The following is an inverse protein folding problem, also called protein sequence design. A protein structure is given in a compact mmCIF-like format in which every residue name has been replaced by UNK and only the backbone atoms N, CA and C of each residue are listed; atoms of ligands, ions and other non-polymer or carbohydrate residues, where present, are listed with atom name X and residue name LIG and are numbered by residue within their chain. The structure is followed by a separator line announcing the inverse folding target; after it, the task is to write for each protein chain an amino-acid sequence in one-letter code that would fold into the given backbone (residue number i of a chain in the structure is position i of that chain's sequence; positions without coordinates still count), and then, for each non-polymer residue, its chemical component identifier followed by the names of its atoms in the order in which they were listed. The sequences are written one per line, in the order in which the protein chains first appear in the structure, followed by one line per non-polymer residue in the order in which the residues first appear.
data_IF_472309883576
#
_entry.id   IF_472309883576
#
_cell.length_a   1.000
_cell.length_b   1.000
_cell.length_c   1.000
_cell.angle_alpha   90.00
_cell.angle_beta   90.00
_cell.angle_gamma   90.00
#
_symmetry.space_group_name_H-M   'P 1'
#
loop_
_entity.id
_entity.type
_entity.pdbx_description
1 polymer ?
#
# COMPACT_ATOMS: atom_id res chain seq x y z
N UNK A 1 -50.79 9.79 67.28
CA UNK A 1 -50.12 8.47 66.53
C UNK A 1 -48.78 8.07 66.14
N UNK A 2 -48.53 7.36 66.82
CA UNK A 2 -46.89 6.69 66.54
C UNK A 2 -45.42 7.73 66.33
N UNK A 3 -45.04 8.07 66.80
CA UNK A 3 -44.03 6.54 67.48
C UNK A 3 -42.73 5.96 66.67
N UNK A 4 -41.82 5.65 67.62
CA UNK A 4 -40.78 5.41 66.90
C UNK A 4 -39.66 5.72 65.74
N UNK A 5 -38.52 5.60 66.12
CA UNK A 5 -37.23 4.69 67.01
C UNK A 5 -36.05 4.91 66.25
N UNK A 6 -35.31 4.86 67.36
CA UNK A 6 -33.54 4.57 66.79
C UNK A 6 -33.27 3.68 65.82
N UNK A 7 -32.79 3.47 64.94
CA UNK A 7 -31.31 2.50 64.55
C UNK A 7 -30.33 2.49 64.87
N UNK A 8 -29.78 2.01 65.66
CA UNK A 8 -27.89 2.17 66.07
C UNK A 8 -27.15 1.25 64.74
N UNK A 9 -26.19 1.35 64.19
CA UNK A 9 -25.29 0.32 64.03
C UNK A 9 -24.02 0.49 63.65
N UNK A 10 -22.89 0.56 64.80
CA UNK A 10 -21.68 0.24 64.75
C UNK A 10 -20.81 0.41 63.46
N UNK A 11 -19.86 1.42 63.17
CA UNK A 11 -18.62 1.07 62.62
C UNK A 11 -17.26 0.23 62.86
N UNK A 12 -16.98 -0.88 62.37
CA UNK A 12 -16.00 -1.93 63.26
C UNK A 12 -14.99 -1.27 63.11
N UNK A 13 -13.91 -1.57 63.49
CA UNK A 13 -12.45 -1.11 63.36
C UNK A 13 -11.91 -2.07 62.24
N UNK A 14 -11.49 -1.28 61.44
CA UNK A 14 -10.69 -2.07 60.22
C UNK A 14 -9.39 -1.67 59.95
N UNK A 15 -8.33 -2.60 60.46
CA UNK A 15 -7.07 -1.95 60.71
C UNK A 15 -6.66 -2.27 59.37
N UNK A 16 -5.14 -1.15 59.06
CA UNK A 16 -4.34 -1.02 57.93
C UNK A 16 -3.12 -2.25 58.31
N UNK A 17 -3.35 -3.07 57.04
CA UNK A 17 -2.35 -3.70 56.39
C UNK A 17 -1.93 -3.43 55.14
N UNK A 18 -0.82 -2.69 55.63
CA UNK A 18 -0.01 -2.25 54.25
C UNK A 18 0.64 -3.31 53.45
N UNK A 19 -0.20 -4.11 52.82
CA UNK A 19 0.46 -5.16 51.84
C UNK A 19 0.57 -4.85 50.66
N UNK A 20 2.49 -4.93 50.84
CA UNK A 20 3.66 -4.78 50.01
C UNK A 20 3.27 -5.43 48.31
N UNK A 21 3.14 -5.10 47.69
CA UNK A 21 2.76 -5.65 46.34
C UNK A 21 4.06 -6.12 45.56
N UNK A 22 4.45 -7.04 45.56
CA UNK A 22 5.74 -7.75 44.43
C UNK A 22 5.06 -7.50 43.51
N UNK A 23 6.00 -6.77 42.79
CA UNK A 23 5.63 -6.36 41.19
C UNK A 23 6.72 -7.26 40.48
N UNK A 24 6.38 -8.58 40.36
CA UNK A 24 6.93 -9.57 39.45
C UNK A 24 6.61 -8.94 37.86
N UNK A 25 8.08 -8.88 37.85
CA UNK A 25 8.31 -8.18 36.10
C UNK A 25 8.33 -9.14 35.27
N UNK A 26 7.59 -9.66 34.44
CA UNK A 26 7.85 -10.47 33.29
C UNK A 26 9.09 -9.82 32.59
N UNK A 27 10.14 -10.25 32.66
CA UNK A 27 11.77 -9.76 32.20
C UNK A 27 11.21 -10.87 30.44
N UNK A 28 11.87 -9.90 29.96
CA UNK A 28 12.11 -10.44 28.07
C UNK A 28 13.21 -10.30 29.04
N UNK A 29 13.36 -11.74 28.19
CA UNK A 29 14.36 -12.40 28.06
C UNK A 29 15.18 -11.83 26.75
N UNK A 30 16.35 -10.90 26.73
CA UNK A 30 16.76 -10.41 25.48
C UNK A 30 17.92 -11.60 24.38
N UNK A 31 17.46 -11.23 23.41
CA UNK A 31 17.74 -12.13 22.53
C UNK A 31 19.18 -11.34 21.99
N UNK A 32 20.48 -12.02 22.38
CA UNK A 32 21.35 -11.50 21.72
C UNK A 32 21.73 -10.88 20.91
N UNK A 33 22.05 -9.54 20.49
CA UNK A 33 22.23 -9.05 19.21
C UNK A 33 24.01 -9.42 18.60
N UNK A 34 23.94 -10.83 18.39
CA UNK A 34 25.19 -11.32 17.51
C UNK A 34 25.17 -11.82 16.33
N UNK A 35 24.03 -11.17 15.68
CA UNK A 35 24.24 -11.46 14.33
C UNK A 35 24.73 -10.36 13.35
N UNK A 36 26.10 -10.60 12.45
CA UNK A 36 26.00 -9.57 11.28
C UNK A 36 25.02 -9.36 11.08
N UNK A 37 24.88 -7.93 10.69
CA UNK A 37 23.43 -7.63 10.02
C UNK A 37 24.03 -8.09 8.21
N UNK A 38 23.16 -9.44 8.33
CA UNK A 38 22.45 -9.92 7.31
C UNK A 38 21.22 -8.94 6.74
N UNK A 39 21.71 -8.25 5.77
CA UNK A 39 20.65 -7.47 4.88
C UNK A 39 19.62 -8.29 4.56
N UNK A 40 18.39 -8.10 5.34
CA UNK A 40 17.75 -9.13 4.59
C UNK A 40 16.89 -8.74 3.18
N UNK A 41 17.12 -9.42 2.24
CA UNK A 41 16.94 -9.82 0.97
C UNK A 41 15.09 -9.44 1.00
N UNK A 42 14.91 -8.64 1.57
CA UNK A 42 13.18 -8.41 1.50
C UNK A 42 12.95 -7.67 0.12
N UNK A 43 12.74 -8.27 -0.71
CA UNK A 43 11.60 -8.15 -1.60
C UNK A 43 10.44 -7.68 -0.94
N UNK A 44 9.59 -6.28 -0.96
CA UNK A 44 8.66 -5.54 -0.93
C UNK A 44 7.43 -5.85 -1.95
N UNK A 45 6.79 -6.52 -2.03
CA UNK A 45 5.55 -6.80 -2.79
C UNK A 45 4.67 -5.97 -2.57
N UNK A 46 4.33 -5.83 -4.25
CA UNK A 46 3.29 -4.51 -4.25
C UNK A 46 2.36 -5.20 -4.30
N UNK A 47 1.02 -4.66 -3.48
CA UNK A 47 -0.54 -5.03 -3.29
C UNK A 47 -1.35 -4.30 -3.56
N UNK A 48 -2.46 -4.60 -4.39
CA UNK A 48 -3.76 -3.61 -3.98
C UNK A 48 -4.50 -4.67 -3.19
N UNK A 49 -5.42 -4.07 -1.90
CA UNK A 49 -6.41 -4.93 -1.64
C UNK A 49 -7.67 -3.93 -1.55
N UNK A 50 -8.61 -4.27 -2.73
CA UNK A 50 -10.12 -3.74 -2.65
C UNK A 50 -10.80 -4.42 -1.33
N UNK A 51 -11.91 -3.55 -0.79
CA UNK A 51 -12.34 -3.89 0.32
C UNK A 51 -14.14 -3.44 0.28
N UNK A 52 -14.90 -4.28 0.87
CA UNK A 52 -16.31 -4.53 0.87
C UNK A 52 -16.53 -4.65 2.26
N UNK A 53 -17.50 -3.14 2.51
CA UNK A 53 -17.80 -3.20 3.87
C UNK A 53 -19.00 -3.70 4.01
N UNK A 54 -19.01 -4.53 5.33
CA UNK A 54 -20.74 -5.30 5.52
C UNK A 54 -21.29 -4.12 6.30
N UNK A 55 -20.46 -3.50 7.15
CA UNK A 55 -21.71 -2.69 7.99
C UNK A 55 -21.18 -0.98 7.83
N UNK A 56 -21.54 -0.09 8.37
CA UNK A 56 -21.48 1.26 8.22
C UNK A 56 -21.76 1.51 7.14
N UNK A 57 -22.88 2.59 7.34
CA UNK A 57 -23.10 4.10 6.26
C UNK A 57 -22.69 4.55 5.94
N UNK A 58 -21.43 5.21 6.11
CA UNK A 58 -20.55 6.47 6.31
C UNK A 58 -20.10 7.09 4.75
N UNK A 59 -20.33 8.35 4.37
CA UNK A 59 -19.99 8.26 2.81
C UNK A 59 -18.68 8.91 3.09
N UNK A 60 -17.95 8.07 4.38
CA UNK A 60 -16.48 7.78 4.52
C UNK A 60 -15.46 6.62 4.40
N UNK A 61 -16.26 5.54 3.80
CA UNK A 61 -15.60 4.37 3.48
C UNK A 61 -14.30 4.24 3.04
N UNK A 62 -13.42 3.58 3.52
CA UNK A 62 -12.29 2.55 3.13
C UNK A 62 -12.87 2.05 2.15
N UNK A 63 -12.35 2.12 0.68
CA UNK A 63 -12.40 1.80 -0.57
C UNK A 63 -11.34 0.81 -1.32
N UNK A 64 -10.25 1.54 -0.84
CA UNK A 64 -8.88 0.17 -1.79
C UNK A 64 -7.85 0.82 -0.64
N UNK A 65 -6.45 0.13 -0.47
CA UNK A 65 -5.56 0.26 -0.19
C UNK A 65 -4.18 -0.26 -1.41
N UNK A 66 -3.58 0.76 -1.50
CA UNK A 66 -2.56 0.33 -1.86
C UNK A 66 -0.88 0.53 -1.46
N UNK A 67 -0.02 -0.47 -1.80
CA UNK A 67 0.71 -0.23 -1.17
C UNK A 67 1.68 -1.48 -0.59
N UNK A 68 2.61 -1.45 0.16
CA UNK A 68 3.78 -2.54 -0.26
C UNK A 68 3.54 -3.87 1.26
N UNK A 69 3.91 -4.93 1.23
CA UNK A 69 3.94 -5.50 2.60
C UNK A 69 5.38 -6.77 1.71
N UNK A 70 6.01 -6.89 3.15
CA UNK A 70 7.49 -7.20 2.96
C UNK A 70 7.34 -8.45 3.48
N UNK A 71 7.60 -9.42 2.33
CA UNK A 71 7.46 -10.73 2.72
C UNK A 71 8.63 -11.38 2.67
N UNK A 72 9.19 -12.09 3.86
CA UNK A 72 10.17 -13.10 3.84
C UNK A 72 10.11 -14.19 3.62
N UNK A 73 10.96 -14.96 2.28
CA UNK A 73 10.54 -16.00 1.95
C UNK A 73 10.63 -17.31 2.58
N UNK A 74 10.68 -17.31 3.90
CA UNK A 74 10.71 -18.66 4.55
C UNK A 74 9.49 -18.70 6.06
N UNK A 75 8.91 -20.11 5.45
CA UNK A 75 7.72 -20.72 6.09
C UNK A 75 7.92 -20.85 7.71
N UNK A 76 8.66 -20.10 8.30
CA UNK A 76 8.45 -19.67 9.75
C UNK A 76 7.53 -18.83 10.50
N UNK A 77 6.52 -18.30 10.95
CA UNK A 77 6.05 -17.26 11.27
C UNK A 77 6.86 -15.85 11.22
N UNK A 78 6.46 -15.26 9.91
CA UNK A 78 7.89 -13.71 9.77
C UNK A 78 6.97 -12.84 10.25
N UNK A 79 7.80 -11.69 10.24
CA UNK A 79 7.49 -10.67 10.69
C UNK A 79 7.46 -9.76 9.21
N UNK A 80 6.30 -9.25 8.64
CA UNK A 80 6.21 -9.04 7.45
C UNK A 80 5.06 -7.44 7.57
N UNK A 81 5.92 -6.63 7.99
CA UNK A 81 6.07 -5.15 7.99
C UNK A 81 5.16 -4.81 6.54
N UNK A 82 4.31 -3.99 6.73
CA UNK A 82 2.70 -3.43 5.52
C UNK A 82 2.98 -1.85 6.02
N UNK A 83 2.38 -1.36 4.59
CA UNK A 83 2.92 0.22 4.32
C UNK A 83 1.74 0.51 3.17
N UNK A 84 0.97 0.89 3.53
CA UNK A 84 -0.27 1.16 2.83
C UNK A 84 -0.82 2.46 2.61
N UNK A 85 -1.23 2.96 1.62
CA UNK A 85 -2.54 4.15 1.23
C UNK A 85 -3.70 4.19 0.57
N UNK A 86 -4.35 4.74 1.76
CA UNK A 86 -5.69 4.17 1.64
C UNK A 86 -6.69 5.65 1.17
N UNK A 87 -7.88 4.84 0.25
CA UNK A 87 -8.13 5.93 -0.64
C UNK A 87 -9.76 5.61 0.34
N UNK A 88 -9.99 6.95 1.11
CA UNK A 88 -10.89 7.27 2.20
C UNK A 88 -11.00 8.51 2.21
N UNK A 89 -12.20 9.24 2.55
CA UNK A 89 -12.02 10.76 3.40
C UNK A 89 -11.56 10.85 4.62
N UNK A 90 -11.98 9.31 4.98
CA UNK A 90 -11.18 9.59 6.84
C UNK A 90 -10.03 9.70 6.66
N UNK A 91 -9.12 8.84 5.35
CA UNK A 91 -7.74 8.52 5.83
C UNK A 91 -7.43 9.96 4.58
N UNK A 92 -7.65 11.13 4.43
CA UNK A 92 -7.53 12.25 3.66
C UNK A 92 -6.26 12.35 3.17
N UNK A 93 -5.52 12.44 1.86
CA UNK A 93 -4.70 12.84 1.50
C UNK A 93 -3.39 11.75 1.95
N UNK A 94 -4.21 10.76 1.53
CA UNK A 94 -3.22 9.65 1.13
C UNK A 94 -1.80 9.32 1.96
N UNK A 95 -2.87 9.35 3.28
CA UNK A 95 -1.94 9.09 4.79
C UNK A 95 -1.22 7.14 4.60
N UNK A 96 0.10 7.27 4.77
CA UNK A 96 0.14 6.14 5.16
C UNK A 96 -0.29 5.21 6.18
N UNK A 97 -0.77 4.45 6.01
CA UNK A 97 -1.13 3.47 6.71
C UNK A 97 0.57 2.37 7.11
N UNK A 98 0.78 2.65 8.25
CA UNK A 98 2.08 1.58 8.37
C UNK A 98 1.42 1.19 9.51
N UNK A 99 1.45 -0.47 8.78
CA UNK A 99 1.19 -2.00 9.70
C UNK A 99 3.08 -2.74 10.61
N UNK A 100 1.89 -3.34 11.84
CA UNK A 100 2.82 -4.44 11.98
C UNK A 100 2.23 -5.78 11.64
N UNK A 101 2.56 -6.57 10.54
CA UNK A 101 2.04 -7.43 10.50
C UNK A 101 2.52 -9.01 10.56
N UNK A 102 2.26 -10.24 10.50
CA UNK A 102 2.91 -11.48 10.44
C UNK A 102 2.26 -12.11 9.32
N UNK A 103 2.97 -12.99 8.69
CA UNK A 103 2.82 -14.19 7.27
C UNK A 103 3.01 -15.24 8.31
N UNK A 104 2.23 -15.95 8.41
CA UNK A 104 2.45 -17.33 9.22
C UNK A 104 1.53 -18.45 8.92
N UNK A 105 1.48 -19.69 8.25
CA UNK A 105 1.23 -20.26 7.56
C UNK A 105 -0.14 -19.88 6.60
N UNK A 106 0.16 -19.21 5.91
CA UNK A 106 -0.19 -18.30 4.67
C UNK A 106 -1.99 -17.63 5.59
N UNK A 107 -1.75 -17.25 6.93
CA UNK A 107 -2.35 -16.22 7.27
C UNK A 107 -1.69 -15.16 7.38
N UNK A 108 -2.16 -13.69 6.85
CA UNK A 108 -1.75 -12.37 6.79
C UNK A 108 -2.63 -11.76 8.19
N UNK A 109 -2.04 -11.80 9.13
CA UNK A 109 -2.23 -10.49 10.21
C UNK A 109 -1.56 -9.40 10.42
N UNK A 110 -2.58 -8.12 10.36
CA UNK A 110 -1.87 -6.59 10.46
C UNK A 110 -2.69 -5.81 11.15
N UNK A 111 -2.06 -4.78 12.31
CA UNK A 111 -2.86 -4.08 12.66
C UNK A 111 -1.85 -2.76 12.62
N UNK A 112 -2.55 -1.60 11.88
CA UNK A 112 -1.48 -0.18 11.46
C UNK A 112 -1.66 0.37 12.89
N UNK A 113 -0.60 1.12 12.69
CA UNK A 113 -0.57 1.94 13.86
C UNK A 113 -1.14 3.26 13.47
N UNK A 114 -1.67 4.05 15.02
CA UNK A 114 -2.95 5.28 15.02
C UNK A 114 -2.45 6.09 13.81
N UNK A 115 -3.47 6.40 12.82
CA UNK A 115 -3.75 7.41 11.64
C UNK A 115 -5.14 8.11 11.85
N UNK A 116 -4.43 9.12 12.90
CA UNK A 116 -5.94 10.43 13.30
C UNK A 116 -6.26 9.80 13.88
N UNK A 117 -5.99 8.99 14.94
CA UNK A 117 -6.80 8.45 16.07
C UNK A 117 -7.71 7.35 15.27
N UNK A 118 -7.40 6.63 14.24
CA UNK A 118 -8.04 5.38 13.40
C UNK A 118 -6.74 4.24 13.54
N UNK A 119 -7.42 2.95 13.59
CA UNK A 119 -6.91 1.89 14.04
C UNK A 119 -7.33 0.65 12.99
N UNK A 120 -6.38 0.38 11.82
CA UNK A 120 -7.08 -0.48 10.86
C UNK A 120 -6.74 -1.75 10.99
N UNK A 121 -7.16 -2.82 11.51
CA UNK A 121 -7.25 -4.34 11.38
C UNK A 121 -7.49 -5.09 10.77
N UNK A 122 -6.45 -6.43 10.01
CA UNK A 122 -6.53 -7.18 8.81
C UNK A 122 -6.41 -8.54 9.32
N UNK A 123 -7.04 -9.83 8.76
CA UNK A 123 -6.75 -11.30 8.88
C UNK A 123 -7.38 -11.33 7.76
N UNK A 124 -6.78 -12.09 6.80
CA UNK A 124 -6.78 -12.45 5.46
C UNK A 124 -5.74 -14.19 5.38
N UNK A 125 -6.36 -14.83 4.35
CA UNK A 125 -5.57 -15.68 3.92
C UNK A 125 -5.51 -15.95 2.40
N UNK A 126 -4.02 -16.06 2.17
CA UNK A 126 -2.95 -15.78 1.24
C UNK A 126 -3.29 -17.45 0.27
N UNK A 127 -3.37 -17.28 -0.83
CA UNK A 127 -3.51 -18.58 -1.63
C UNK A 127 -1.71 -19.21 -1.58
N UNK A 128 -2.05 -20.11 -2.01
CA UNK A 128 -0.79 -20.94 -2.24
C UNK A 128 0.24 -20.48 -2.79
N UNK A 129 0.05 -19.75 -4.08
CA UNK A 129 1.34 -19.08 -5.17
C UNK A 129 0.76 -17.58 -4.38
N UNK A 130 0.59 -17.14 -3.02
CA UNK A 130 0.98 -15.93 -2.70
C UNK A 130 0.99 -14.82 -3.73
N UNK A 131 -0.10 -14.44 -4.53
CA UNK A 131 -0.13 -13.81 -5.23
C UNK A 131 -1.97 -13.34 -5.21
N UNK A 132 -2.59 -13.89 -4.27
CA UNK A 132 -3.91 -13.12 -3.92
C UNK A 132 -3.83 -13.39 -2.33
N UNK A 133 -5.30 -12.60 -1.98
CA UNK A 133 -5.25 -12.82 -0.33
C UNK A 133 -6.76 -12.62 -0.42
N UNK A 134 -7.45 -13.31 0.52
CA UNK A 134 -8.67 -12.63 1.00
C UNK A 134 -9.03 -12.86 2.18
N UNK A 135 -9.93 -12.03 2.91
CA UNK A 135 -9.86 -11.69 4.62
C UNK A 135 -11.31 -10.37 4.87
N UNK A 136 -10.89 -10.32 6.23
CA UNK A 136 -12.09 -9.50 6.73
C UNK A 136 -10.78 -8.28 7.15
N UNK A 137 -11.42 -6.92 7.66
CA UNK A 137 -10.71 -6.08 7.97
C UNK A 137 -11.65 -5.37 9.18
N UNK A 138 -11.19 -4.04 10.39
CA UNK A 138 -12.02 -3.88 11.23
C UNK A 138 -11.14 -2.40 11.34
N UNK A 139 -12.18 -1.37 11.44
CA UNK A 139 -11.46 0.01 11.75
C UNK A 139 -12.17 0.58 13.16
N UNK A 140 -11.38 1.12 14.13
CA UNK A 140 -11.22 1.28 15.24
C UNK A 140 -10.53 2.60 15.30
N UNK A 141 -11.73 3.68 16.37
CA UNK A 141 -11.35 4.88 16.71
C UNK A 141 -11.62 5.83 14.98
N UNK A 142 -10.83 7.33 15.24
CA UNK A 142 -11.38 7.95 14.23
C UNK A 142 -12.84 8.22 13.67
N UNK A 143 -13.00 8.68 12.40
CA UNK A 143 -14.20 9.00 11.99
C UNK A 143 -14.64 7.60 10.48
N UNK A 144 -14.30 7.01 10.53
CA UNK A 144 -14.42 5.58 10.55
C UNK A 144 -14.46 4.19 11.37
N UNK A 145 -14.81 4.77 13.01
CA UNK A 145 -14.77 4.26 13.96
C UNK A 145 -16.13 3.14 13.57
N UNK A 146 -15.85 1.52 13.71
CA UNK A 146 -17.43 0.44 13.54
C UNK A 146 -17.00 0.13 12.38
N UNK A 147 -15.85 0.45 11.47
CA UNK A 147 -16.36 0.16 9.62
C UNK A 147 -16.08 -1.34 9.79
N UNK A 148 -16.05 -1.86 9.45
CA UNK A 148 -15.39 -3.23 8.91
C UNK A 148 -16.47 -4.42 7.30
N UNK A 149 -15.73 -5.55 7.41
CA UNK A 149 -15.73 -6.16 5.95
C UNK A 149 -15.19 -6.96 6.04
N UNK A 150 -15.45 -7.57 4.12
CA UNK A 150 -14.35 -8.68 3.66
C UNK A 150 -13.39 -7.98 2.93
N UNK A 151 -12.51 -8.08 2.64
CA UNK A 151 -11.41 -7.84 1.47
C UNK A 151 -10.42 -8.92 0.41
N UNK A 152 -10.30 -8.22 -0.33
CA UNK A 152 -9.46 -9.26 -1.88
C UNK A 152 -8.35 -8.60 -1.97
N UNK A 153 -7.69 -8.66 -1.86
CA UNK A 153 -6.01 -8.94 -2.22
C UNK A 153 -5.69 -8.72 -3.52
N UNK A 154 -4.41 -8.60 -4.65
CA UNK A 154 -3.83 -8.83 -5.77
C UNK A 154 -2.67 -8.26 -5.43
N UNK A 155 -1.60 -9.21 -5.53
CA UNK A 155 -0.26 -9.25 -6.01
C UNK A 155 0.09 -8.43 -7.00
N UNK A 156 0.94 -7.25 -7.14
CA UNK A 156 1.08 -7.50 -8.74
C UNK A 156 3.04 -7.83 -8.67
N UNK A 157 3.52 -8.23 -9.83
CA UNK A 157 4.81 -8.02 -10.39
C UNK A 157 5.28 -6.92 -10.05
N UNK A 158 6.76 -6.93 -10.52
CA UNK A 158 7.56 -5.68 -10.63
C UNK A 158 7.84 -5.57 -12.24
N UNK A 159 7.36 -4.10 -12.49
CA UNK A 159 7.58 -3.38 -13.93
C UNK A 159 8.85 -3.42 -14.48
N UNK A 160 9.40 -4.74 -14.43
CA UNK A 160 10.55 -4.51 -15.34
C UNK A 160 10.65 -5.35 -16.60
N UNK A 161 11.48 -4.15 -17.48
CA UNK A 161 11.54 -4.52 -19.07
C UNK A 161 11.56 -4.10 -20.24
N UNK A 162 11.34 -4.23 -21.09
CA UNK A 162 10.91 -3.33 -22.20
C UNK A 162 9.27 -3.43 -22.53
N UNK A 163 8.32 -2.76 -22.76
CA UNK A 163 6.71 -2.38 -22.76
C UNK A 163 6.75 -1.69 -24.19
N UNK A 164 5.97 -2.26 -25.04
CA UNK A 164 5.89 -1.81 -26.63
C UNK A 164 4.22 -1.03 -26.47
N UNK A 165 3.65 -0.15 -27.44
CA UNK A 165 2.54 -0.28 -27.84
C UNK A 165 2.21 1.29 -29.05
N UNK A 166 1.20 1.45 -29.18
CA UNK A 166 1.33 2.52 -30.24
C UNK A 166 -0.05 3.23 -29.99
N UNK A 167 0.18 4.53 -29.84
CA UNK A 167 -0.89 6.02 -29.78
C UNK A 167 -0.96 6.34 -30.98
N UNK A 168 -2.29 6.47 -31.01
CA UNK A 168 -3.29 6.71 -32.65
C UNK A 168 -3.95 8.42 -32.21
N UNK A 169 -3.24 9.11 -33.01
CA UNK A 169 -3.66 10.61 -32.91
C UNK A 169 -3.68 11.05 -34.15
N UNK A 170 -4.89 11.85 -34.87
CA UNK A 170 -5.33 13.03 -35.77
C UNK A 170 -4.86 12.18 -37.18
N UNK A 171 -5.27 10.60 -37.09
CA UNK A 171 -5.53 9.68 -38.26
C UNK A 171 -4.02 8.91 -37.96
N UNK A 172 -2.90 9.19 -37.68
CA UNK A 172 -1.77 8.90 -37.61
C UNK A 172 -1.18 8.08 -36.43
N UNK A 173 -0.31 6.57 -36.06
CA UNK A 173 0.16 5.97 -35.60
C UNK A 173 1.47 6.08 -35.50
N UNK A 174 1.44 6.72 -34.02
CA UNK A 174 3.08 6.49 -33.24
C UNK A 174 3.18 5.71 -32.16
N UNK A 175 4.65 4.72 -32.52
CA UNK A 175 5.19 3.68 -31.65
C UNK A 175 5.76 4.41 -30.38
N UNK A 176 5.40 3.86 -29.66
CA UNK A 176 6.14 3.45 -27.96
C UNK A 176 6.94 3.06 -27.67
N UNK A 177 7.97 2.78 -27.00
CA UNK A 177 8.72 1.62 -26.10
C UNK A 177 8.96 2.19 -25.46
N UNK A 178 8.99 1.69 -23.93
CA UNK A 178 9.11 2.25 -22.35
C UNK A 178 10.39 0.85 -22.02
N UNK A 179 11.62 0.99 -21.56
CA UNK A 179 12.45 0.16 -21.07
C UNK A 179 12.43 0.81 -19.14
N UNK A 180 11.58 -0.15 -18.53
CA UNK A 180 11.48 0.48 -16.84
C UNK A 180 12.38 -0.80 -16.52
N UNK A 181 12.64 -0.25 -14.81
CA UNK A 181 13.62 -0.62 -13.77
C UNK A 181 12.27 -0.23 -12.71
N UNK A 182 11.86 -0.97 -11.85
CA UNK A 182 11.72 -0.81 -10.71
C UNK A 182 12.15 -1.13 -9.38
N UNK A 183 12.30 -0.30 -8.65
CA UNK A 183 12.83 -0.19 -7.39
C UNK A 183 12.10 -1.02 -6.21
N UNK A 184 13.02 -0.82 -4.89
CA UNK A 184 12.33 -1.12 -3.85
C UNK A 184 10.70 -0.47 -3.26
N UNK A 185 9.97 -0.60 -2.65
CA UNK A 185 8.92 -0.13 -1.75
C UNK A 185 9.81 1.00 -1.10
N UNK A 186 8.83 2.51 -1.23
CA UNK A 186 9.24 3.30 -0.76
C UNK A 186 8.73 3.15 0.93
N UNK A 187 8.88 4.13 1.82
CA UNK A 187 8.47 4.52 3.69
C UNK A 187 6.86 5.14 3.17
N UNK A 188 6.34 4.93 1.54
CA UNK A 188 5.37 5.23 1.45
C UNK A 188 4.10 4.27 0.90
N UNK A 189 5.18 3.29 0.55
CA UNK A 189 4.19 2.06 0.09
C UNK A 189 4.11 1.84 -1.79
N UNK A 190 4.73 2.89 -2.23
CA UNK A 190 5.25 3.24 -3.77
C UNK A 190 6.54 2.97 -4.11
N UNK A 191 6.11 2.65 -5.08
CA UNK A 191 7.55 1.35 -6.07
C UNK A 191 8.13 2.81 -6.95
N UNK A 192 9.13 2.90 -7.02
CA UNK A 192 10.12 4.12 -7.90
C UNK A 192 10.08 3.36 -9.47
N UNK A 193 9.86 3.93 -10.36
CA UNK A 193 10.45 3.61 -11.56
C UNK A 193 11.49 4.24 -12.09
N UNK A 194 12.10 4.09 -12.46
CA UNK A 194 13.46 4.62 -13.57
C UNK A 194 13.74 3.81 -14.90
N UNK A 195 14.07 4.77 -16.18
CA UNK A 195 14.14 4.02 -17.19
C UNK A 195 14.37 4.48 -18.22
N UNK A 196 14.17 4.62 -19.21
CA UNK A 196 14.32 5.20 -20.64
C UNK A 196 12.86 4.50 -21.68
N UNK A 197 12.93 5.79 -22.90
CA UNK A 197 11.54 5.45 -23.61
C UNK A 197 12.31 5.65 -24.94
N UNK A 198 11.57 4.99 -26.25
CA UNK A 198 11.71 5.59 -27.58
C UNK A 198 10.25 5.74 -28.08
N UNK A 199 10.21 6.59 -29.13
CA UNK A 199 9.41 7.02 -29.82
C UNK A 199 9.72 6.77 -31.44
N UNK A 200 8.72 6.33 -32.38
CA UNK A 200 8.45 6.64 -33.49
C UNK A 200 7.52 7.23 -34.01
N UNK A 201 7.79 7.58 -35.32
CA UNK A 201 6.39 8.75 -36.36
C UNK A 201 6.33 9.90 -35.54
N UNK A 202 7.17 10.53 -34.02
CA UNK A 202 6.87 11.62 -33.69
C UNK A 202 8.39 12.55 -34.27
N UNK A 203 7.99 13.66 -34.82
CA UNK A 203 9.31 14.50 -35.63
C UNK A 203 9.76 15.43 -34.50
N UNK A 204 9.23 15.80 -33.68
CA UNK A 204 9.99 16.58 -32.45
C UNK A 204 11.02 15.81 -31.73
N UNK A 205 10.51 14.86 -30.84
CA UNK A 205 11.73 13.39 -30.71
C UNK A 205 11.99 12.01 -30.66
N UNK A 206 12.82 11.65 -30.33
CA UNK A 206 13.03 10.07 -30.66
C UNK A 206 13.27 9.00 -29.17
N UNK A 207 13.55 9.99 -28.37
CA UNK A 207 14.53 9.33 -27.13
C UNK A 207 13.49 10.04 -25.99
N UNK A 208 13.70 9.15 -25.01
CA UNK A 208 13.66 10.35 -23.33
C UNK A 208 14.23 9.00 -22.48
N UNK A 209 14.14 9.92 -21.75
CA UNK A 209 14.79 8.95 -20.22
C UNK A 209 13.57 9.32 -18.82
N UNK A 210 13.54 8.22 -18.15
CA UNK A 210 12.87 8.17 -16.62
C UNK A 210 13.70 8.18 -15.69
N UNK A 211 14.34 9.15 -15.15
CA UNK A 211 14.98 9.62 -13.95
C UNK A 211 14.11 9.03 -12.85
N UNK A 212 14.86 7.89 -11.90
CA UNK A 212 14.64 7.64 -10.86
C UNK A 212 13.96 8.58 -9.81
N UNK A 213 12.47 7.95 -9.61
CA UNK A 213 11.64 9.16 -9.05
C UNK A 213 10.79 9.83 -9.86
N UNK A 214 10.98 9.96 -10.76
CA UNK A 214 9.86 10.53 -12.06
C UNK A 214 9.03 9.38 -12.48
N UNK A 215 8.78 8.23 -12.19
CA UNK A 215 7.95 7.55 -12.24
C UNK A 215 7.58 6.50 -10.98
N UNK A 216 6.14 6.39 -10.51
CA UNK A 216 5.84 4.92 -9.39
C UNK A 216 4.91 4.47 -9.67
N UNK A 217 4.54 3.14 -8.96
CA UNK A 217 3.33 2.30 -8.61
C UNK A 217 3.05 2.56 -7.62
N UNK A 218 2.09 2.62 -7.62
CA UNK A 218 1.02 2.06 -6.21
C UNK A 218 -0.48 1.16 -6.31
N UNK A 219 -0.22 -0.38 -6.34
CA UNK A 219 -1.15 -1.17 -6.25
C UNK A 219 -1.07 -1.36 -8.08
N UNK A 220 -2.24 -1.16 -8.71
CA UNK A 220 -2.08 -1.78 -10.43
C UNK A 220 -1.95 0.41 -10.64
N UNK A 221 -2.00 1.33 -10.37
CA UNK A 221 -1.73 2.21 -10.75
C UNK A 221 -0.27 2.81 -10.98
N UNK A 222 -0.05 2.69 -11.98
CA UNK A 222 1.32 3.31 -12.83
C UNK A 222 0.88 4.95 -12.97
N UNK A 223 2.22 5.88 -12.90
CA UNK A 223 2.59 7.08 -13.21
C UNK A 223 3.66 7.29 -13.67
N UNK A 224 4.34 7.77 -15.28
CA UNK A 224 5.70 7.82 -15.46
C UNK A 224 5.83 9.21 -15.84
N UNK A 225 7.13 9.74 -16.00
CA UNK A 225 7.28 11.30 -16.45
C UNK A 225 8.22 10.86 -17.36
N UNK A 226 8.79 10.90 -18.02
CA UNK A 226 9.24 10.49 -19.13
C UNK A 226 9.82 11.97 -19.65
N UNK A 227 11.20 12.86 -19.57
CA UNK A 227 12.00 13.54 -20.50
C UNK A 227 12.62 13.55 -21.74
N UNK A 228 11.83 14.06 -22.66
CA UNK A 228 12.71 13.42 -23.97
C UNK A 228 13.70 14.45 -24.03
N UNK A 229 14.76 14.06 -25.25
CA UNK A 229 16.16 14.03 -25.52
C UNK A 229 16.11 15.61 -26.20
N UNK A 230 14.88 16.61 -26.60
CA UNK A 230 14.86 17.68 -26.58
C UNK A 230 13.79 18.51 -25.28
N UNK A 231 13.74 18.36 -24.21
CA UNK A 231 13.37 19.03 -22.85
C UNK A 231 11.58 19.05 -22.92
N UNK A 232 10.79 18.15 -23.66
CA UNK A 232 9.09 17.80 -23.57
C UNK A 232 9.21 16.84 -22.56
N UNK A 233 8.25 17.13 -21.74
CA UNK A 233 7.75 16.17 -21.27
C UNK A 233 6.35 15.60 -21.34
N UNK A 234 6.66 13.51 -21.00
CA UNK A 234 5.77 12.79 -21.61
C UNK A 234 5.73 12.12 -20.10
N UNK A 235 3.81 12.55 -19.57
CA UNK A 235 3.33 12.08 -18.72
C UNK A 235 2.73 10.73 -19.29
N UNK A 236 3.01 9.47 -19.29
CA UNK A 236 2.09 8.28 -18.82
C UNK A 236 1.57 7.70 -17.54
N UNK A 237 0.19 7.77 -17.77
CA UNK A 237 -0.71 6.84 -16.32
C UNK A 237 -1.31 6.24 -16.81
N UNK A 238 -1.43 4.80 -16.33
CA UNK A 238 -2.19 3.74 -16.82
C UNK A 238 -2.30 3.05 -15.58
N UNK A 239 -2.43 1.44 -15.81
CA UNK A 239 -2.75 0.45 -14.80
C UNK A 239 -2.29 -0.52 -15.07
N UNK A 240 -1.42 -1.45 -14.73
CA UNK A 240 -0.46 -2.67 -14.24
C UNK A 240 -1.53 -3.94 -14.05
N UNK A 241 -1.34 -4.97 -15.14
CA UNK A 241 -2.30 -6.20 -14.85
C UNK A 241 -1.30 -6.96 -13.51
N UNK A 242 -2.10 -7.91 -12.93
CA UNK A 242 -1.10 -8.88 -11.62
C UNK A 242 -0.09 -9.16 -12.14
N UNK A 243 -0.19 -9.72 -13.53
CA UNK A 243 1.80 -10.03 -13.92
C UNK A 243 2.57 -9.09 -14.63
N UNK A 244 2.45 -7.66 -14.48
CA UNK A 244 3.17 -6.92 -14.79
C UNK A 244 3.45 -7.33 -16.63
N UNK A 245 2.37 -7.58 -17.57
CA UNK A 245 3.05 -8.01 -18.48
C UNK A 245 2.31 -6.82 -19.62
N UNK A 246 1.06 -6.36 -19.24
CA UNK A 246 0.64 -4.80 -19.80
C UNK A 246 0.60 -3.80 -19.11
N UNK A 247 0.22 -2.54 -19.62
CA UNK A 247 0.31 -1.41 -19.06
C UNK A 247 -1.38 -1.21 -19.90
N UNK A 248 -2.22 -1.09 -19.27
CA UNK A 248 -3.85 -0.91 -19.54
C UNK A 248 -4.04 0.58 -19.54
N UNK A 249 -5.30 0.94 -20.14
CA UNK A 249 -6.04 2.42 -19.68
C UNK A 249 -5.21 3.35 -19.24
N UNK A 250 -4.01 3.27 -20.62
CA UNK A 250 -2.70 4.20 -20.40
C UNK A 250 -3.50 5.67 -20.88
N UNK A 251 -3.03 6.86 -20.42
CA UNK A 251 -3.12 7.95 -21.57
C UNK A 251 -1.73 8.61 -21.05
N UNK A 252 -1.15 9.04 -22.39
CA UNK A 252 0.21 9.30 -22.96
C UNK A 252 -0.27 11.27 -23.14
N UNK A 253 0.23 12.33 -22.77
CA UNK A 253 0.26 13.54 -22.88
C UNK A 253 1.46 14.40 -23.13
N UNK A 254 1.37 14.74 -23.43
CA UNK A 254 2.93 15.54 -24.11
C UNK A 254 2.83 17.23 -23.69
N UNK A 255 3.81 17.26 -22.71
CA UNK A 255 4.00 18.51 -22.13
C UNK A 255 4.96 19.36 -22.43
N UNK A 256 4.91 20.24 -23.21
CA UNK A 256 6.08 21.36 -23.33
C UNK A 256 6.60 21.07 -25.44
N UNK A 257 7.45 22.06 -25.62
CA UNK A 257 8.09 21.34 -27.05
C UNK A 257 7.06 21.42 -28.18
N UNK A 258 8.11 21.22 -29.59
CA UNK A 258 7.00 21.07 -30.93
C UNK A 258 5.93 20.26 -30.70
N UNK A 259 5.87 19.19 -30.05
CA UNK A 259 5.10 18.82 -29.71
C UNK A 259 3.74 18.56 -28.56
N UNK A 260 4.01 19.58 -28.07
CA UNK A 260 3.07 20.20 -26.93
C UNK A 260 1.48 19.86 -27.37
N UNK A 261 0.67 19.23 -26.67
CA UNK A 261 -1.13 18.71 -26.77
C UNK A 261 -1.32 17.88 -27.65
N UNK A 262 -0.02 17.13 -27.80
CA UNK A 262 -0.44 15.37 -28.66
C UNK A 262 -0.77 14.65 -27.11
N UNK A 263 -1.82 13.73 -27.63
CA UNK A 263 -2.33 12.91 -26.46
C UNK A 263 -3.09 11.79 -27.14
N UNK A 264 -3.25 10.50 -26.20
CA UNK A 264 -4.34 9.40 -26.64
C UNK A 264 -4.17 8.47 -25.94
N UNK A 265 -5.22 7.48 -25.72
CA UNK A 265 -4.81 6.11 -25.26
C UNK A 265 -3.60 5.64 -25.65
N UNK A 266 -3.13 4.81 -24.71
CA UNK A 266 -2.12 3.76 -24.89
C UNK A 266 -2.11 2.50 -24.34
N UNK A 267 -1.69 1.23 -24.80
CA UNK A 267 -1.69 0.14 -24.17
C UNK A 267 -0.20 0.16 -24.55
N UNK A 268 0.54 -0.81 -23.48
CA UNK A 268 1.72 -0.70 -23.85
C UNK A 268 2.11 -2.60 -23.31
N UNK A 269 2.42 -3.71 -23.80
CA UNK A 269 2.45 -5.18 -23.93
C UNK A 269 4.55 -5.38 -23.54
N UNK A 270 4.72 -6.00 -22.75
CA UNK A 270 6.26 -6.53 -22.41
C UNK A 270 6.42 -7.11 -23.61
N UNK A 271 7.43 -7.59 -23.70
CA UNK A 271 8.11 -7.83 -25.11
C UNK A 271 8.87 -8.93 -24.71
#
# INVERSE_FOLDING_TARGET
MANIGKMVKRCLLGTVLTGAWYLTGCGFGGVPLNGAPTTPTTSSDNWEIMVTPSNGVSANRLSMLSGSILSSPSGSSTQAPAVFQGVSSCFAAANVIPMDSTIASNVFQGRSFGVQGQYLSMTGNLNTAHDSMTGTYSIAGGCSDGESGAFTGTRYRALTGTYTGTVSQGGNTYTVSVTTTQGDATGVGSFLIGGTATFGGFSCFTTGTIPVGSGYISGSNLTLSVTSSNGAVIQMNGEIDPAATTVSSGNLVITGGACSGQYGPIKLTRQ
#
